data_IF_765058720121
#
_entry.id   IF_765058720121
#
_cell.length_a   1.000
_cell.length_b   1.000
_cell.length_c   1.000
_cell.angle_alpha   90.00
_cell.angle_beta   90.00
_cell.angle_gamma   90.00
#
_symmetry.space_group_name_H-M   'P 1'
#
loop_
_entity.id
_entity.type
_entity.pdbx_description
1 polymer ?
#
# COMPACT_ATOMS: atom_id res chain seq x y z
N UNK A 1 -33.42 -2.40 13.11
CA UNK A 1 -32.67 -2.68 12.38
C UNK A 1 -32.86 -2.28 11.74
N UNK A 2 -32.23 -2.38 11.78
CA UNK A 2 -31.86 -2.66 11.71
C UNK A 2 -30.94 -2.93 11.19
N UNK A 3 -30.59 -2.48 11.20
CA UNK A 3 -29.78 -2.51 10.60
C UNK A 3 -29.07 -3.15 10.78
N UNK A 4 -29.17 -2.58 10.71
CA UNK A 4 -28.74 -2.39 10.60
C UNK A 4 -28.03 -3.34 9.73
N UNK A 5 -27.65 -3.44 10.16
CA UNK A 5 -27.75 -3.32 9.84
C UNK A 5 -26.99 -3.63 9.11
N UNK A 6 -27.13 -3.12 9.18
CA UNK A 6 -26.14 -3.11 8.89
C UNK A 6 -25.62 -3.08 8.71
N UNK A 7 -25.33 -2.77 8.91
CA UNK A 7 -24.72 -2.68 8.57
C UNK A 7 -23.52 -3.22 8.42
N UNK A 8 -23.62 -3.15 8.07
CA UNK A 8 -23.11 -3.67 8.50
C UNK A 8 -22.70 -3.43 7.68
N UNK A 9 -23.08 -3.22 7.36
CA UNK A 9 -22.52 -3.03 6.98
C UNK A 9 -21.33 -2.50 6.95
N UNK A 10 -21.20 -2.84 7.39
CA UNK A 10 -20.51 -2.07 6.80
C UNK A 10 -18.94 -2.65 6.68
N UNK A 11 -18.19 -1.79 5.57
CA UNK A 11 -17.58 -2.33 5.00
C UNK A 11 -16.79 -2.19 5.62
N UNK A 12 -15.97 -3.70 5.88
CA UNK A 12 -14.48 -3.57 6.33
C UNK A 12 -13.92 -4.00 4.95
N UNK A 13 -12.64 -3.07 4.87
CA UNK A 13 -12.12 -3.32 3.57
C UNK A 13 -10.86 -4.26 3.85
N UNK A 14 -10.97 -5.29 3.37
CA UNK A 14 -9.93 -6.50 4.09
C UNK A 14 -8.84 -6.48 3.14
N UNK A 15 -7.72 -5.96 3.17
CA UNK A 15 -6.77 -6.58 1.97
C UNK A 15 -5.96 -7.94 2.42
N UNK A 16 -5.67 -8.31 1.01
CA UNK A 16 -4.94 -9.76 1.51
C UNK A 16 -3.56 -9.92 0.59
N UNK A 17 -2.91 -10.13 1.19
CA UNK A 17 -1.32 -10.91 0.37
C UNK A 17 -1.33 -11.06 -0.95
N UNK A 18 -1.09 -11.04 -1.81
CA UNK A 18 -1.29 -11.20 -3.64
C UNK A 18 0.36 -11.90 -3.83
N UNK A 19 1.82 -11.17 -3.38
CA UNK A 19 2.86 -10.95 -3.81
C UNK A 19 4.14 -10.61 -2.87
N UNK A 20 5.21 -10.57 -3.12
CA UNK A 20 6.02 -9.99 -2.99
C UNK A 20 6.86 -9.44 -4.12
N UNK A 21 7.07 -8.13 -3.50
CA UNK A 21 8.19 -7.28 -4.71
C UNK A 21 9.06 -6.73 -4.13
N UNK A 22 9.92 -6.83 -4.95
CA UNK A 22 11.13 -5.89 -4.54
C UNK A 22 10.75 -4.32 -4.92
N UNK A 23 11.64 -3.50 -4.48
CA UNK A 23 11.25 -1.98 -4.90
C UNK A 23 11.82 -1.82 -6.19
N UNK A 24 11.82 -2.49 -7.24
CA UNK A 24 12.52 -2.06 -8.64
C UNK A 24 11.49 -2.59 -9.45
N UNK A 25 10.18 -3.40 -8.84
CA UNK A 25 9.32 -4.01 -9.15
C UNK A 25 7.67 -3.33 -9.16
N UNK A 26 8.11 -2.34 -7.94
CA UNK A 26 6.60 -1.72 -7.53
C UNK A 26 6.29 -0.63 -8.87
N UNK A 27 5.03 -0.64 -8.99
CA UNK A 27 4.35 0.50 -9.88
C UNK A 27 3.66 1.59 -9.15
N UNK A 28 3.52 2.55 -9.68
CA UNK A 28 2.07 3.16 -9.33
C UNK A 28 1.21 2.86 -9.03
N UNK A 29 0.17 3.33 -8.25
CA UNK A 29 -1.15 2.40 -7.83
C UNK A 29 -0.83 1.20 -6.93
N UNK A 30 0.04 0.98 -7.01
CA UNK A 30 0.15 -0.68 -6.24
C UNK A 30 -0.17 -0.12 -4.47
N UNK A 31 -0.36 -1.16 -4.63
CA UNK A 31 -0.93 -1.26 -2.52
C UNK A 31 0.04 -1.94 -1.84
N UNK A 32 0.97 -1.39 -1.08
CA UNK A 32 2.07 -2.29 -0.28
C UNK A 32 1.58 -2.15 0.95
N UNK A 33 2.25 -2.92 2.21
CA UNK A 33 2.46 -2.90 3.35
C UNK A 33 3.48 -2.78 4.00
N UNK A 34 3.30 -0.92 4.73
CA UNK A 34 4.26 -0.60 5.29
C UNK A 34 4.54 -0.62 6.82
N UNK A 35 4.88 -1.67 7.81
CA UNK A 35 4.37 -1.85 9.17
C UNK A 35 2.98 -2.61 8.99
N UNK A 36 2.30 -1.83 9.77
CA UNK A 36 0.69 -2.44 9.65
C UNK A 36 -0.02 -1.52 9.06
N UNK A 37 0.35 -1.00 8.29
CA UNK A 37 -0.79 -0.51 7.42
C UNK A 37 -0.18 -0.20 5.77
N UNK A 38 -1.74 -0.45 4.83
CA UNK A 38 -1.68 -0.47 3.70
C UNK A 38 -1.36 1.15 3.02
N UNK A 39 -0.68 0.78 2.23
CA UNK A 39 -0.39 2.27 1.29
C UNK A 39 -0.55 2.06 0.00
N UNK A 40 -0.73 3.44 -0.75
CA UNK A 40 -0.77 3.02 -2.02
C UNK A 40 0.35 3.70 -2.55
N UNK A 41 1.12 3.25 -3.67
CA UNK A 41 2.18 4.33 -4.49
C UNK A 41 1.66 5.02 -5.34
N UNK A 42 1.86 6.69 -4.93
CA UNK A 42 1.19 7.37 -5.81
C UNK A 42 2.54 8.09 -6.78
N UNK A 43 4.20 8.05 -6.21
CA UNK A 43 5.08 8.36 -7.22
C UNK A 43 5.99 7.53 -6.78
N UNK A 44 7.33 7.04 -7.94
CA UNK A 44 8.40 6.99 -7.55
C UNK A 44 9.32 7.13 -8.16
N UNK A 45 10.53 7.79 -7.53
CA UNK A 45 11.62 8.27 -8.17
C UNK A 45 12.74 7.76 -7.66
N UNK A 46 13.52 7.41 -8.91
CA UNK A 46 14.86 6.55 -9.10
C UNK A 46 16.05 7.21 -8.36
N UNK A 47 16.47 6.38 -7.64
CA UNK A 47 17.66 7.00 -7.66
C UNK A 47 19.04 6.27 -7.67
N UNK A 48 20.28 6.76 -7.36
CA UNK A 48 21.59 5.48 -7.74
C UNK A 48 21.84 4.61 -6.85
N UNK A 49 20.96 4.91 -5.90
CA UNK A 49 21.32 2.99 -5.57
C UNK A 49 19.38 2.62 -4.40
N UNK A 50 18.88 3.11 -5.29
CA UNK A 50 17.44 2.94 -4.71
C UNK A 50 16.25 3.75 -5.23
N UNK A 51 15.10 4.00 -4.12
CA UNK A 51 14.06 4.56 -4.97
C UNK A 51 13.53 5.53 -3.94
N UNK A 52 13.23 6.92 -3.94
CA UNK A 52 11.88 7.18 -3.42
C UNK A 52 10.73 7.21 -3.58
N UNK A 53 9.52 6.65 -2.78
CA UNK A 53 8.55 6.13 -2.86
C UNK A 53 7.06 7.46 -2.22
N UNK A 54 6.50 8.42 -2.97
CA UNK A 54 5.35 8.92 -2.44
C UNK A 54 4.54 7.94 -2.05
N UNK A 55 3.68 7.95 -0.75
CA UNK A 55 2.51 6.83 -0.40
C UNK A 55 1.70 7.77 -0.10
N UNK A 56 0.43 7.34 -0.29
CA UNK A 56 -1.16 8.03 0.31
C UNK A 56 -1.58 6.96 1.48
N UNK A 57 -2.49 6.54 2.79
CA UNK A 57 -2.71 5.71 3.20
C UNK A 57 -4.37 5.87 3.18
N UNK A 58 -5.26 5.45 3.57
CA UNK A 58 -6.40 5.41 3.35
C UNK A 58 -7.16 6.27 4.05
N UNK A 59 -6.59 7.10 5.06
CA UNK A 59 -6.93 8.28 5.69
C UNK A 59 -6.75 9.68 4.89
N UNK A 60 -6.03 9.46 3.65
CA UNK A 60 -5.46 10.52 2.44
C UNK A 60 -3.90 11.36 2.94
N UNK A 61 -3.31 10.55 3.63
CA UNK A 61 -2.37 11.15 4.48
C UNK A 61 -0.75 10.83 3.23
N UNK A 62 0.03 12.01 3.16
CA UNK A 62 1.05 11.62 2.41
C UNK A 62 2.18 11.20 3.39
N UNK A 63 2.67 10.50 2.12
CA UNK A 63 4.03 10.44 3.18
C UNK A 63 5.67 9.78 2.29
N UNK A 64 6.82 10.09 2.74
CA UNK A 64 7.81 10.04 1.23
C UNK A 64 8.85 9.16 2.13
N UNK A 65 9.25 7.85 1.42
CA UNK A 65 10.14 6.85 2.19
C UNK A 65 11.31 7.03 1.14
N UNK A 66 12.62 6.78 1.50
CA UNK A 66 13.54 6.15 0.87
C UNK A 66 13.68 4.20 0.78
N UNK A 67 13.50 3.68 0.04
CA UNK A 67 13.76 2.55 0.15
C UNK A 67 14.92 2.19 -0.62
N UNK A 68 15.66 0.56 -0.68
CA UNK A 68 16.79 0.51 -0.96
C UNK A 68 16.33 -0.02 -2.05
N UNK A 69 17.04 -0.60 -3.58
CA UNK A 69 16.72 -1.12 -4.53
C UNK A 69 16.07 -2.53 -4.48
N UNK A 70 16.66 -3.39 -3.41
CA UNK A 70 16.16 -5.08 -3.22
C UNK A 70 15.44 -5.04 -2.24
N UNK A 71 15.34 -3.60 -1.66
CA UNK A 71 14.29 -4.12 -0.22
C UNK A 71 12.56 -4.73 -1.10
N UNK A 72 12.51 -5.53 -0.55
CA UNK A 72 10.91 -6.35 -0.12
C UNK A 72 9.89 -5.60 0.47
N UNK A 73 8.82 -5.99 -0.45
CA UNK A 73 7.28 -5.03 0.25
C UNK A 73 6.07 -6.55 -0.41
N UNK A 74 5.62 -6.26 0.86
CA UNK A 74 3.97 -7.78 0.50
C UNK A 74 2.96 -6.58 -0.38
N UNK A 75 3.02 -6.69 -1.57
CA UNK A 75 1.81 -6.13 -2.56
C UNK A 75 0.46 -6.57 -1.59
N UNK A 76 -0.47 -6.15 -1.70
CA UNK A 76 -1.80 -5.72 -0.90
C UNK A 76 -2.77 -5.61 -2.01
N UNK A 77 -4.04 -7.01 -2.35
CA UNK A 77 -5.16 -6.18 -2.91
C UNK A 77 -6.03 -6.21 -1.94
N UNK A 78 -6.82 -5.72 -2.54
CA UNK A 78 -8.38 -5.73 -2.02
C UNK A 78 -9.05 -6.79 -2.43
N UNK A 79 -9.79 -7.50 -1.27
CA UNK A 79 -10.43 -9.10 -1.75
C UNK A 79 -12.16 -8.44 -1.93
#
# INVERSE_FOLDING_TARGET
MIDLENDDTIQIVDYVKADVLTSGQLMVDDCILIGDEVVTIAEIVSLSDGYTLEVVNDFGERDVIEVGEYDQFDLMILQ
#
